data_IF_560738660762
#
_entry.id   IF_560738660762
#
_cell.length_a   1.000
_cell.length_b   1.000
_cell.length_c   1.000
_cell.angle_alpha   90.00
_cell.angle_beta   90.00
_cell.angle_gamma   90.00
#
_symmetry.space_group_name_H-M   'P 1'
#
loop_
_entity.id
_entity.type
_entity.pdbx_description
1 polymer ?
#
# COMPACT_ATOMS: atom_id res chain seq x y z
N UNK A 1 1.99 2.49 23.35
CA UNK A 1 3.32 1.88 22.97
C UNK A 1 2.29 1.58 21.74
N UNK A 2 3.34 2.14 20.14
CA UNK A 2 2.65 2.17 19.31
C UNK A 2 2.19 0.63 18.89
N UNK A 3 1.19 -0.37 18.66
CA UNK A 3 1.69 -2.01 18.32
C UNK A 3 0.82 -2.31 17.11
N UNK A 4 1.59 -1.24 16.11
CA UNK A 4 1.93 -1.29 14.77
C UNK A 4 2.57 -2.64 14.11
N UNK A 5 3.58 -2.96 14.87
CA UNK A 5 4.43 -4.35 14.65
C UNK A 5 3.64 -5.39 14.60
N UNK A 6 2.74 -5.67 15.94
CA UNK A 6 1.63 -6.56 15.85
C UNK A 6 0.58 -6.65 15.03
N UNK A 7 0.23 -5.61 15.09
CA UNK A 7 -1.67 -5.25 13.97
C UNK A 7 -0.61 -5.73 12.43
N UNK A 8 0.52 -5.24 12.47
CA UNK A 8 1.36 -5.75 10.82
C UNK A 8 1.33 -7.13 10.67
N UNK A 9 2.16 -8.17 11.70
CA UNK A 9 2.28 -9.41 11.67
C UNK A 9 0.88 -10.17 11.45
N UNK A 10 -0.22 -9.15 12.28
CA UNK A 10 -1.28 -10.08 12.21
C UNK A 10 -1.97 -9.92 10.76
N UNK A 11 -2.30 -8.76 10.00
CA UNK A 11 -2.16 -8.93 9.04
C UNK A 11 -1.18 -9.38 7.75
N UNK A 12 -0.32 -9.65 7.92
CA UNK A 12 0.49 -10.69 7.19
C UNK A 12 -0.07 -12.05 6.95
N UNK A 13 -0.52 -12.55 8.19
CA UNK A 13 -1.28 -14.11 8.95
C UNK A 13 -2.30 -13.86 8.02
N UNK A 14 -3.16 -13.12 7.98
CA UNK A 14 -4.45 -13.09 7.22
C UNK A 14 -4.50 -12.95 5.84
N UNK A 15 -3.66 -12.13 5.17
CA UNK A 15 -3.45 -11.98 3.88
C UNK A 15 -2.62 -12.67 3.15
N UNK A 16 -2.13 -13.90 3.71
CA UNK A 16 -0.52 -14.59 3.48
C UNK A 16 -1.38 -15.86 2.63
N UNK A 17 -2.61 -15.94 2.68
CA UNK A 17 -3.22 -17.15 2.48
C UNK A 17 -3.68 -16.91 0.83
N UNK A 18 -4.31 -15.22 0.36
CA UNK A 18 -4.38 -15.03 -0.67
C UNK A 18 -3.48 -14.49 -1.89
N UNK A 19 -2.06 -14.25 -1.66
CA UNK A 19 -0.68 -14.19 -2.12
C UNK A 19 -0.17 -14.69 -3.38
N UNK A 20 -1.12 -14.78 -4.41
CA UNK A 20 -0.39 -15.35 -5.67
C UNK A 20 0.36 -14.00 -5.77
N UNK A 21 1.19 -13.78 -7.52
CA UNK A 21 1.81 -12.57 -7.70
C UNK A 21 0.96 -11.43 -7.89
N UNK A 22 -0.47 -11.16 -8.11
CA UNK A 22 -1.08 -10.26 -7.85
C UNK A 22 -1.47 -9.83 -6.35
N UNK A 23 -1.57 -10.80 -5.18
CA UNK A 23 -2.03 -10.56 -3.58
C UNK A 23 -0.61 -10.39 -3.21
N UNK A 24 0.55 -10.78 -3.71
CA UNK A 24 1.66 -10.25 -2.88
C UNK A 24 2.32 -8.82 -3.47
N UNK A 25 1.80 -8.62 -4.80
CA UNK A 25 1.98 -7.42 -4.76
C UNK A 25 0.65 -6.38 -3.77
N UNK A 26 -0.26 -6.55 -3.71
CA UNK A 26 -1.31 -6.00 -2.90
C UNK A 26 -0.94 -5.85 -1.64
N UNK A 27 -0.07 -7.02 -1.00
CA UNK A 27 0.18 -6.82 0.08
C UNK A 27 1.38 -6.11 0.52
N UNK A 28 2.34 -6.29 -0.92
CA UNK A 28 3.56 -4.83 -0.54
C UNK A 28 2.96 -3.42 -0.62
N UNK A 29 1.46 -3.53 -1.37
CA UNK A 29 1.05 -1.83 -1.74
C UNK A 29 0.20 -1.53 -0.14
N UNK A 30 -0.48 -2.38 0.16
CA UNK A 30 -1.18 -2.09 1.67
C UNK A 30 -0.17 -1.95 3.13
N UNK A 31 1.26 -2.63 2.82
CA UNK A 31 2.33 -2.20 3.85
C UNK A 31 2.54 -0.95 3.43
N UNK A 32 3.11 -0.56 2.65
CA UNK A 32 3.68 0.45 1.89
C UNK A 32 2.89 1.80 2.29
N UNK A 33 1.77 1.80 1.98
CA UNK A 33 1.31 2.65 2.80
C UNK A 33 0.62 3.13 4.37
N UNK A 34 0.36 2.14 5.12
CA UNK A 34 0.07 1.94 5.91
C UNK A 34 1.45 2.47 6.98
N UNK A 35 2.76 1.86 6.13
CA UNK A 35 4.35 2.24 6.67
C UNK A 35 4.46 3.73 6.72
N UNK A 36 4.05 4.35 5.07
CA UNK A 36 3.77 5.79 5.35
C UNK A 36 2.68 6.70 6.50
N UNK A 37 1.41 6.19 6.45
CA UNK A 37 0.36 6.97 6.97
C UNK A 37 -0.43 5.83 8.13
N UNK A 38 0.51 5.60 8.94
CA UNK A 38 -0.07 4.56 9.73
C UNK A 38 -1.34 4.79 10.54
N UNK A 39 -2.43 6.41 10.46
CA UNK A 39 -3.12 6.46 10.74
C UNK A 39 -4.55 6.22 9.84
N UNK A 40 -4.12 5.29 9.06
CA UNK A 40 -4.88 4.50 8.00
C UNK A 40 -5.08 3.00 8.63
N UNK A 41 -4.39 2.91 9.55
CA UNK A 41 -4.76 1.32 10.29
C UNK A 41 -5.82 1.49 10.69
N UNK A 42 -6.42 1.26 11.40
CA UNK A 42 -7.59 1.43 12.44
C UNK A 42 -9.05 1.39 10.95
N UNK A 43 -8.83 2.80 9.69
CA UNK A 43 -9.74 2.45 9.02
C UNK A 43 -9.75 1.32 7.63
N UNK A 44 -8.37 0.93 7.67
CA UNK A 44 -8.09 -0.27 6.55
C UNK A 44 -8.70 -1.73 7.37
N UNK A 45 -9.12 -1.73 8.92
CA UNK A 45 -8.89 -3.14 9.05
C UNK A 45 -10.90 -2.80 9.40
N UNK A 46 -11.22 -1.67 9.45
CA UNK A 46 -12.64 -1.71 9.31
C UNK A 46 -13.61 -1.41 8.05
N UNK A 47 -12.94 -1.24 7.11
CA UNK A 47 -13.28 -0.55 5.32
C UNK A 47 -12.96 -1.40 4.69
N UNK A 48 -11.70 -2.40 4.82
CA UNK A 48 -10.51 -2.43 3.82
C UNK A 48 -10.52 -2.23 2.66
N UNK A 49 -11.13 -2.91 1.57
CA UNK A 49 -10.98 -3.06 0.23
C UNK A 49 -11.79 -1.26 -0.26
N UNK A 50 -12.38 -0.57 0.68
CA UNK A 50 -12.79 0.64 0.22
C UNK A 50 -11.69 1.65 -0.21
N UNK A 51 -10.78 1.49 0.76
CA UNK A 51 -9.60 2.28 0.58
C UNK A 51 -8.49 2.67 -0.63
N UNK A 52 -8.91 1.44 -1.58
CA UNK A 52 -8.57 1.12 -2.64
C UNK A 52 -9.43 2.04 -3.75
N UNK A 53 -10.75 1.90 -3.15
CA UNK A 53 -11.67 2.64 -4.26
C UNK A 53 -11.47 4.28 -4.11
N UNK A 54 -11.33 4.41 -3.08
CA UNK A 54 -11.00 6.25 -2.94
C UNK A 54 -10.03 6.60 -3.34
N UNK A 55 -8.93 6.03 -3.40
CA UNK A 55 -7.79 6.41 -3.85
C UNK A 55 -6.55 6.11 -2.62
N UNK A 56 -6.87 6.20 -1.08
CA UNK A 56 -5.84 6.10 0.00
C UNK A 56 -4.80 5.34 -0.30
N UNK A 57 -5.39 4.14 -1.08
CA UNK A 57 -4.17 2.91 -0.49
C UNK A 57 -3.33 3.29 -2.39
N UNK A 58 -3.58 4.14 -3.02
CA UNK A 58 -2.70 4.64 -4.44
C UNK A 58 -1.28 4.46 -4.02
N UNK A 59 -0.42 3.66 -5.22
CA UNK A 59 0.92 3.41 -4.74
C UNK A 59 1.97 4.28 -4.95
N UNK A 60 1.30 6.22 -5.24
CA UNK A 60 1.60 7.32 -5.02
C UNK A 60 1.69 7.63 -3.24
N UNK A 61 1.13 7.34 -2.77
CA UNK A 61 0.78 7.60 -1.07
C UNK A 61 1.80 6.55 -0.45
N UNK A 62 2.28 5.37 -1.25
CA UNK A 62 3.49 4.50 -0.22
C UNK A 62 4.40 4.75 0.08
N UNK A 63 5.36 4.17 0.31
CA UNK A 63 7.19 4.25 1.01
C UNK A 63 7.86 2.56 0.23
N UNK A 64 7.33 1.92 -0.65
CA UNK A 64 7.74 1.04 -1.30
C UNK A 64 8.08 1.58 -2.63
N UNK A 65 9.25 0.85 -3.25
CA UNK A 65 9.23 1.45 -4.85
C UNK A 65 8.24 0.51 -5.41
N UNK A 66 8.19 0.40 -6.70
CA UNK A 66 7.32 -0.54 -7.73
C UNK A 66 7.86 -0.58 -8.96
N UNK A 67 8.00 -1.95 -9.67
CA UNK A 67 7.89 -1.91 -10.89
C UNK A 67 7.18 -1.87 -12.24
N UNK A 68 7.68 -0.41 -12.94
CA UNK A 68 6.36 -0.25 -14.03
C UNK A 68 6.43 -1.46 -15.19
N UNK A 69 5.51 -1.53 -15.89
CA UNK A 69 5.36 -2.71 -16.89
C UNK A 69 6.87 -2.34 -18.03
N UNK A 70 6.91 -1.51 -18.05
CA UNK A 70 8.76 -1.24 -19.06
C UNK A 70 9.42 -1.54 -18.18
N UNK A 71 9.85 -2.17 -16.69
CA UNK A 71 10.63 -2.62 -15.74
C UNK A 71 11.09 -1.67 -15.26
N UNK A 72 11.18 -0.56 -15.39
CA UNK A 72 11.86 0.77 -14.75
C UNK A 72 11.37 0.44 -12.99
N UNK A 73 12.33 0.93 -12.01
CA UNK A 73 11.74 1.02 -10.82
C UNK A 73 11.40 2.64 -10.49
N UNK A 74 9.79 2.67 -10.37
CA UNK A 74 9.61 3.94 -9.82
C UNK A 74 9.21 4.47 -8.53
N UNK A 75 9.96 5.00 -7.76
CA UNK A 75 9.99 5.92 -5.81
C UNK A 75 8.72 6.59 -6.08
N UNK A 76 7.12 6.61 -4.86
CA UNK A 76 6.40 7.04 -5.04
C UNK A 76 6.59 8.98 -4.95
N UNK A 77 7.86 9.02 -4.92
CA UNK A 77 7.51 10.84 -5.49
C UNK A 77 7.69 10.65 -7.02
N UNK A 78 7.99 10.06 -7.76
CA UNK A 78 8.13 9.89 -9.20
C UNK A 78 6.50 9.85 -9.82
N UNK A 79 5.85 9.20 -9.27
CA UNK A 79 4.72 8.99 -9.39
C UNK A 79 3.98 10.32 -8.78
N UNK A 80 3.49 10.93 -7.60
CA UNK A 80 3.27 12.03 -7.16
C UNK A 80 3.55 13.31 -7.99
N UNK A 81 4.88 13.35 -8.73
CA UNK A 81 5.20 14.17 -9.69
C UNK A 81 4.55 14.37 -11.29
N UNK A 82 4.10 12.79 -11.42
CA UNK A 82 4.11 12.53 -12.80
C UNK A 82 2.04 12.64 -12.65
N UNK A 83 1.60 12.63 -11.73
CA UNK A 83 0.03 12.49 -10.94
C UNK A 83 0.17 13.91 -11.17
N UNK A 84 0.73 15.29 -10.94
CA UNK A 84 0.96 16.47 -10.44
C UNK A 84 0.74 17.30 -11.88
N UNK A 85 1.60 17.11 -13.09
CA UNK A 85 1.71 16.66 -14.25
C UNK A 85 0.49 16.44 -15.29
N UNK A 86 -0.58 15.74 -14.44
CA UNK A 86 -1.60 15.38 -15.85
C UNK A 86 -2.91 16.20 -15.50
N UNK A 87 -2.72 17.64 -14.51
CA UNK A 87 -3.60 18.61 -13.94
C UNK A 87 -3.68 19.73 -15.27
#
# INVERSE_FOLDING_TARGET
MNNFISKAAQLATDLGWQAGEPASELAGQIISVLAAHPEHTDRFLEEGGELFIDGTFDTANGSLTYRSQRGDILHPSVLRAQKGNLQ
#
